data_IF_234108888846
#
_entry.id   IF_234108888846
#
_cell.length_a   1.000
_cell.length_b   1.000
_cell.length_c   1.000
_cell.angle_alpha   90.00
_cell.angle_beta   90.00
_cell.angle_gamma   90.00
#
_symmetry.space_group_name_H-M   'P 1'
#
loop_
_entity.id
_entity.type
_entity.pdbx_description
1 polymer ?
#
# COMPACT_ATOMS: atom_id res chain seq x y z
N UNK A 1 30.93 22.94 -15.91
CA UNK A 1 30.20 22.27 -16.33
C UNK A 1 30.12 20.22 -15.69
N UNK A 2 29.41 20.46 -14.86
CA UNK A 2 29.31 19.20 -14.00
C UNK A 2 27.91 18.95 -12.83
N UNK A 3 27.07 20.32 -13.12
CA UNK A 3 26.09 20.11 -12.23
C UNK A 3 24.76 20.04 -12.28
N UNK A 4 24.84 19.32 -14.08
CA UNK A 4 22.97 18.51 -14.13
C UNK A 4 22.86 17.09 -14.29
N UNK A 5 24.27 16.44 -13.74
CA UNK A 5 24.04 15.14 -13.88
C UNK A 5 23.50 14.43 -12.58
N UNK A 6 23.64 15.19 -11.36
CA UNK A 6 23.11 14.61 -10.09
C UNK A 6 21.41 14.98 -10.06
N UNK A 7 21.09 15.86 -10.92
CA UNK A 7 19.70 15.31 -10.94
C UNK A 7 18.45 14.62 -11.52
N UNK A 8 19.00 14.29 -12.52
CA UNK A 8 18.49 13.46 -12.86
C UNK A 8 18.46 11.95 -12.80
N UNK A 9 19.73 12.05 -11.90
CA UNK A 9 19.89 10.19 -11.26
C UNK A 9 18.86 10.50 -10.12
N UNK A 10 18.77 11.44 -9.31
CA UNK A 10 17.63 11.49 -8.16
C UNK A 10 16.40 10.97 -8.33
N UNK A 11 15.71 11.72 -9.86
CA UNK A 11 14.54 11.66 -10.12
C UNK A 11 14.19 10.31 -10.50
N UNK A 12 15.05 9.28 -10.99
CA UNK A 12 14.66 8.23 -11.59
C UNK A 12 15.04 7.15 -10.47
N UNK A 13 15.77 7.65 -9.14
CA UNK A 13 15.62 6.24 -8.26
C UNK A 13 14.33 6.58 -7.36
N UNK A 14 13.62 8.22 -7.56
CA UNK A 14 12.29 8.14 -7.00
C UNK A 14 11.37 7.32 -6.94
N UNK A 15 11.26 7.71 -8.64
CA UNK A 15 10.22 6.76 -9.29
C UNK A 15 10.58 5.42 -9.19
N UNK A 16 11.74 4.55 -9.23
CA UNK A 16 11.26 3.15 -8.67
C UNK A 16 10.77 3.02 -7.40
N UNK A 17 11.58 3.75 -6.17
CA UNK A 17 11.36 3.87 -4.83
C UNK A 17 9.76 3.66 -4.76
N UNK A 18 8.63 4.70 -5.34
CA UNK A 18 7.67 4.93 -5.31
C UNK A 18 7.12 3.29 -5.86
N UNK A 19 7.44 3.16 -7.15
CA UNK A 19 6.79 1.56 -7.72
C UNK A 19 7.30 0.72 -6.87
N UNK A 20 7.94 0.39 -5.84
CA UNK A 20 8.48 -0.80 -5.02
C UNK A 20 7.49 -0.29 -3.48
N UNK A 21 6.96 0.94 -3.58
CA UNK A 21 6.55 0.89 -2.30
C UNK A 21 4.69 0.98 -2.72
N UNK A 22 4.44 1.19 -3.84
CA UNK A 22 3.03 0.61 -4.38
C UNK A 22 2.91 -0.95 -4.57
N UNK A 23 4.03 -1.07 -4.76
CA UNK A 23 3.97 -2.68 -4.98
C UNK A 23 3.47 -3.60 -3.44
N UNK A 24 4.25 -3.15 -2.59
CA UNK A 24 4.09 -3.40 -1.39
C UNK A 24 3.31 -3.53 -0.95
N UNK A 25 2.39 -2.06 -0.61
CA UNK A 25 0.99 -1.83 -0.66
C UNK A 25 -0.41 -2.51 -1.12
N UNK A 26 0.36 -2.54 -2.57
CA UNK A 26 -0.60 -3.61 -3.12
C UNK A 26 -0.82 -4.93 -2.57
N UNK A 27 0.23 -5.55 -2.09
CA UNK A 27 0.52 -7.19 -1.77
C UNK A 27 -0.46 -6.58 0.11
N UNK A 28 0.04 -5.67 0.76
CA UNK A 28 -0.90 -5.75 1.80
C UNK A 28 -1.89 -5.47 1.86
N UNK A 29 -2.87 -4.56 0.96
CA UNK A 29 -4.12 -4.76 0.99
C UNK A 29 -4.84 -6.12 0.28
N UNK A 30 -4.14 -6.54 -0.20
CA UNK A 30 -4.86 -7.95 -0.98
C UNK A 30 -4.56 -8.89 -0.10
N UNK A 31 -3.72 -9.19 1.02
CA UNK A 31 -3.29 -9.51 2.19
C UNK A 31 -4.77 -9.27 3.18
N UNK A 32 -4.93 -8.22 3.59
CA UNK A 32 -5.96 -7.79 4.32
C UNK A 32 -7.30 -7.94 3.84
N UNK A 33 -7.33 -7.80 2.66
CA UNK A 33 -8.93 -8.63 1.98
C UNK A 33 -8.95 -10.05 2.26
N UNK A 34 -7.76 -11.11 1.91
CA UNK A 34 -7.87 -12.39 2.51
C UNK A 34 -7.96 -12.45 3.85
N UNK A 35 -7.20 -11.81 4.51
CA UNK A 35 -7.78 -11.71 5.55
C UNK A 35 -9.58 -11.78 6.75
N UNK A 36 -10.03 -10.38 6.23
CA UNK A 36 -11.32 -10.05 5.86
C UNK A 36 -12.00 -11.18 5.70
N UNK A 37 -11.98 -11.55 4.50
CA UNK A 37 -12.76 -12.58 3.77
C UNK A 37 -12.97 -14.03 4.68
N UNK A 38 -11.43 -14.54 5.12
CA UNK A 38 -10.93 -15.73 5.83
C UNK A 38 -12.23 -15.51 7.41
N UNK A 39 -12.04 -14.12 7.90
CA UNK A 39 -12.32 -13.80 9.02
C UNK A 39 -14.23 -13.94 9.01
N UNK A 40 -14.44 -13.45 7.80
CA UNK A 40 -16.04 -13.51 7.89
C UNK A 40 -16.63 -15.27 7.53
N UNK A 41 -15.69 -15.96 7.51
CA UNK A 41 -16.49 -17.26 7.36
C UNK A 41 -16.37 -17.87 8.10
N UNK A 42 -14.90 -17.74 9.56
CA UNK A 42 -15.05 -18.35 10.17
C UNK A 42 -15.95 -17.76 11.52
N UNK A 43 -17.08 -16.93 11.44
CA UNK A 43 -17.56 -16.64 12.62
C UNK A 43 -19.08 -17.87 12.89
N UNK A 44 -18.60 -17.80 14.07
CA UNK A 44 -18.85 -16.76 15.16
C UNK A 44 -17.45 -17.10 16.29
N UNK A 45 -16.11 -17.61 15.52
CA UNK A 45 -14.96 -17.97 15.71
C UNK A 45 -14.46 -16.26 15.93
N UNK A 46 -13.81 -15.79 16.85
CA UNK A 46 -12.88 -14.71 16.28
C UNK A 46 -13.64 -13.17 15.58
N UNK A 47 -14.89 -13.18 16.01
CA UNK A 47 -15.94 -11.97 16.29
C UNK A 47 -15.55 -11.24 17.00
N UNK A 48 -14.46 -10.88 18.11
CA UNK A 48 -13.61 -9.27 18.61
C UNK A 48 -12.69 -8.60 17.45
N UNK A 49 -12.31 -9.29 16.67
CA UNK A 49 -11.35 -9.33 15.47
C UNK A 49 -11.60 -8.23 14.58
N UNK A 50 -13.48 -9.18 14.15
CA UNK A 50 -13.78 -8.37 12.79
C UNK A 50 -13.56 -7.31 13.00
N UNK A 51 -13.20 -5.57 13.63
CA UNK A 51 -13.21 -4.28 13.71
C UNK A 51 -11.92 -4.06 13.70
N UNK A 52 -10.47 -4.72 13.93
CA UNK A 52 -9.26 -4.80 13.96
C UNK A 52 -9.03 -5.30 12.30
N UNK A 53 -9.67 -6.31 11.91
CA UNK A 53 -9.25 -6.78 10.59
C UNK A 53 -9.86 -5.70 8.95
N UNK A 54 -10.84 -5.35 9.44
CA UNK A 54 -11.45 -4.31 8.89
C UNK A 54 -10.77 -2.70 9.22
N UNK A 55 -10.63 -2.60 9.76
CA UNK A 55 -9.67 -0.95 9.95
C UNK A 55 -8.22 -1.35 9.26
N UNK A 56 -7.80 -2.38 9.17
CA UNK A 56 -6.46 -2.96 8.99
C UNK A 56 -6.72 -3.00 7.69
N UNK A 57 -7.83 -3.75 6.95
CA UNK A 57 -8.13 -3.54 5.40
C UNK A 57 -8.34 -2.34 4.77
N UNK A 58 -8.98 -1.52 5.50
CA UNK A 58 -9.28 -0.09 5.16
C UNK A 58 -7.90 0.94 5.06
N UNK A 59 -7.48 0.71 5.95
CA UNK A 59 -6.30 1.58 6.23
C UNK A 59 -5.20 0.81 4.80
N UNK A 60 -5.17 -0.08 4.79
CA UNK A 60 -4.22 -0.60 3.18
C UNK A 60 -4.29 -0.25 2.66
N UNK A 61 -5.90 -0.45 1.84
CA UNK A 61 -6.52 0.25 0.96
C UNK A 61 -5.89 1.90 0.46
N UNK A 62 -6.54 2.83 1.80
CA UNK A 62 -6.47 3.68 1.91
C UNK A 62 -4.93 4.21 1.63
N UNK A 63 -3.97 3.63 2.07
CA UNK A 63 -2.64 3.92 2.24
C UNK A 63 -2.06 3.92 0.85
N UNK A 64 -2.65 2.54 0.16
CA UNK A 64 -2.71 2.26 -1.25
C UNK A 64 -3.18 3.55 -2.34
N UNK A 65 -4.16 3.99 -1.96
CA UNK A 65 -5.08 4.79 -2.77
C UNK A 65 -4.17 6.28 -2.92
N UNK A 66 -3.52 6.82 -1.33
CA UNK A 66 -3.02 7.91 -1.57
C UNK A 66 -1.31 7.77 -2.31
N UNK A 67 -1.15 6.58 -2.24
CA UNK A 67 0.50 6.38 -3.14
C UNK A 67 0.36 6.48 -4.55
N UNK A 68 -0.83 6.35 -5.15
CA UNK A 68 -1.14 5.75 -6.07
C UNK A 68 -1.53 7.39 -6.40
N UNK A 69 -2.09 8.34 -5.44
CA UNK A 69 -2.23 9.48 -6.20
C UNK A 69 -0.91 10.34 -6.29
N UNK A 70 0.07 10.14 -5.09
CA UNK A 70 1.31 10.67 -4.85
C UNK A 70 1.95 10.34 -6.51
N UNK A 71 2.03 9.22 -6.79
CA UNK A 71 2.50 8.87 -7.90
C UNK A 71 2.05 9.20 -9.22
N UNK A 72 1.01 9.50 -9.33
CA UNK A 72 -0.02 10.43 -10.31
C UNK A 72 0.33 11.84 -10.67
N UNK A 73 0.53 12.17 -9.74
CA UNK A 73 0.96 13.90 -9.47
C UNK A 73 2.65 14.29 -9.71
N UNK A 74 3.24 13.25 -9.77
CA UNK A 74 4.86 13.01 -10.32
C UNK A 74 5.06 12.93 -11.84
#
# INVERSE_FOLDING_TARGET
PRCGAIWSLNMSTDAEELKTRLKKLNARATQAKMDLHDLSEELPTNWEKILEVAQRCHEAHANLMDARQAAAAV
#
